data_IF_396751621002
#
_entry.id   IF_396751621002
#
_cell.length_a   1.000
_cell.length_b   1.000
_cell.length_c   1.000
_cell.angle_alpha   90.00
_cell.angle_beta   90.00
_cell.angle_gamma   90.00
#
_symmetry.space_group_name_H-M   'P 1'
#
loop_
_entity.id
_entity.type
_entity.pdbx_description
1 polymer ?
#
# COMPACT_ATOMS: atom_id res chain seq x y z
N UNK A 1 37.64 -9.61 20.60
CA UNK A 1 37.76 -10.26 19.16
C UNK A 1 36.39 -9.66 18.09
N UNK A 2 36.02 -9.01 17.64
CA UNK A 2 35.11 -8.37 17.16
C UNK A 2 34.97 -6.61 17.03
N UNK A 3 36.27 -6.95 15.91
CA UNK A 3 36.48 -5.61 15.57
C UNK A 3 37.30 -5.80 13.78
N UNK A 4 36.39 -6.22 12.75
CA UNK A 4 37.04 -6.01 11.71
C UNK A 4 36.12 -7.31 11.15
N UNK A 5 34.82 -6.17 10.62
CA UNK A 5 33.96 -6.24 9.26
C UNK A 5 33.52 -4.75 9.08
N UNK A 6 34.15 -4.12 8.71
CA UNK A 6 33.35 -2.67 8.41
C UNK A 6 34.36 -2.08 7.51
N UNK A 7 34.94 -2.36 6.48
CA UNK A 7 35.21 -1.24 5.60
C UNK A 7 35.53 -1.81 4.27
N UNK A 8 34.88 -1.96 3.06
CA UNK A 8 34.96 -1.87 1.61
C UNK A 8 34.09 -2.28 1.18
N UNK A 9 32.91 -1.61 0.20
CA UNK A 9 32.17 -1.05 -0.85
C UNK A 9 31.85 0.26 -1.08
N UNK A 10 32.92 0.91 -1.01
CA UNK A 10 32.35 2.59 -1.89
C UNK A 10 33.48 2.42 -2.62
N UNK A 11 33.47 2.07 -3.76
CA UNK A 11 34.44 2.16 -4.96
C UNK A 11 33.78 3.11 -5.78
N UNK A 12 33.27 4.25 -5.41
CA UNK A 12 33.01 5.21 -6.64
C UNK A 12 33.47 5.31 -8.29
N UNK A 13 33.02 4.98 -9.39
CA UNK A 13 33.41 5.01 -10.51
C UNK A 13 32.75 3.95 -11.62
N UNK A 14 31.60 4.79 -11.68
CA UNK A 14 31.31 4.10 -12.99
C UNK A 14 30.21 5.11 -13.61
N UNK A 15 30.17 6.26 -14.14
CA UNK A 15 28.83 6.47 -14.89
C UNK A 15 28.48 5.86 -15.82
N UNK A 16 27.33 5.29 -15.14
CA UNK A 16 26.19 3.75 -15.60
C UNK A 16 25.10 5.36 -16.45
N UNK A 17 25.71 5.33 -17.64
CA UNK A 17 24.67 5.89 -18.58
C UNK A 17 23.47 4.50 -18.70
N UNK A 18 22.42 4.91 -18.00
CA UNK A 18 20.72 4.19 -18.16
C UNK A 18 20.80 4.08 -19.71
N UNK A 19 21.42 2.95 -20.55
CA UNK A 19 21.20 2.92 -22.00
C UNK A 19 20.53 1.07 -21.75
N UNK A 20 20.01 0.84 -21.20
CA UNK A 20 19.46 -0.67 -20.60
C UNK A 20 17.88 -0.60 -21.06
N UNK A 21 17.05 -0.49 -22.24
CA UNK A 21 15.82 -1.43 -22.09
C UNK A 21 15.16 -2.30 -20.60
N UNK A 22 14.46 -1.56 -20.04
CA UNK A 22 13.90 -2.77 -18.86
C UNK A 22 14.23 -4.20 -19.05
N UNK A 23 14.82 -4.67 -18.33
CA UNK A 23 14.78 -6.24 -18.37
C UNK A 23 13.96 -6.77 -18.58
N UNK A 24 13.43 -7.78 -19.47
CA UNK A 24 12.02 -8.48 -19.94
C UNK A 24 11.60 -9.33 -18.78
N UNK A 25 12.48 -9.10 -17.57
CA UNK A 25 11.72 -9.79 -16.34
C UNK A 25 10.90 -8.87 -15.90
N UNK A 26 11.67 -7.33 -15.83
CA UNK A 26 10.42 -6.43 -14.88
C UNK A 26 9.33 -6.14 -15.45
N UNK A 27 9.27 -5.79 -16.82
CA UNK A 27 8.18 -5.89 -17.50
C UNK A 27 6.98 -6.82 -17.34
N UNK A 28 7.78 -8.43 -17.51
CA UNK A 28 6.73 -9.41 -17.39
C UNK A 28 5.48 -9.57 -15.77
N UNK A 29 6.64 -9.17 -14.81
CA UNK A 29 6.54 -9.14 -12.99
C UNK A 29 5.74 -8.18 -12.99
N UNK A 30 5.90 -6.53 -13.66
CA UNK A 30 4.78 -5.74 -13.77
C UNK A 30 3.14 -5.70 -14.19
N UNK A 31 3.32 -6.15 -15.21
CA UNK A 31 2.30 -6.93 -15.90
C UNK A 31 1.39 -7.68 -15.07
N UNK A 32 2.05 -8.97 -14.56
CA UNK A 32 1.83 -10.12 -13.56
C UNK A 32 1.28 -9.52 -12.44
N UNK A 33 2.43 -8.44 -12.01
CA UNK A 33 1.50 -7.39 -10.92
C UNK A 33 0.24 -6.43 -11.17
N UNK A 34 0.11 -5.95 -12.04
CA UNK A 34 -1.03 -5.01 -12.52
C UNK A 34 -2.16 -6.35 -12.79
N UNK A 35 -2.32 -7.08 -13.43
CA UNK A 35 -2.92 -8.26 -13.40
C UNK A 35 -3.71 -8.79 -12.24
N UNK A 36 -2.92 -8.96 -11.20
CA UNK A 36 -3.01 -9.83 -9.82
C UNK A 36 -4.21 -8.56 -9.23
N UNK A 37 -3.34 -7.08 -9.28
CA UNK A 37 -4.10 -5.73 -8.75
C UNK A 37 -5.24 -5.73 -9.49
N UNK A 38 -6.33 -5.60 -10.78
CA UNK A 38 -7.13 -5.78 -11.58
C UNK A 38 -8.14 -6.73 -10.76
N UNK A 39 -7.90 -8.18 -11.22
CA UNK A 39 -8.52 -9.16 -10.30
C UNK A 39 -9.17 -8.95 -9.05
N UNK A 40 -8.27 -8.42 -7.78
CA UNK A 40 -8.65 -8.15 -6.70
C UNK A 40 -9.09 -6.78 -6.51
N UNK A 41 -9.23 -5.54 -7.11
CA UNK A 41 -10.06 -4.67 -7.17
C UNK A 41 -10.92 -4.48 -7.89
N UNK A 42 -11.59 -5.75 -8.70
CA UNK A 42 -12.54 -5.70 -9.91
C UNK A 42 -13.55 -6.90 -8.42
N UNK A 43 -12.99 -7.78 -7.66
CA UNK A 43 -13.55 -8.33 -6.33
C UNK A 43 -13.94 -7.44 -5.55
N UNK A 44 -13.25 -6.95 -4.61
CA UNK A 44 -13.84 -5.31 -4.38
C UNK A 44 -14.65 -4.64 -4.82
N UNK A 45 -14.90 -3.93 -6.17
CA UNK A 45 -15.91 -3.12 -6.61
C UNK A 45 -17.80 -3.82 -6.10
N UNK A 46 -17.39 -5.32 -6.24
CA UNK A 46 -18.63 -5.82 -6.49
C UNK A 46 -19.54 -6.12 -5.42
N UNK A 47 -18.78 -6.08 -4.23
CA UNK A 47 -19.24 -6.16 -2.65
C UNK A 47 -19.26 -5.95 -1.74
N UNK A 48 -19.38 -4.23 -1.83
CA UNK A 48 -19.89 -2.80 -1.03
C UNK A 48 -18.48 -2.47 -0.32
N UNK A 49 -18.59 -1.30 0.56
CA UNK A 49 -17.74 -0.67 1.30
C UNK A 49 -16.18 -1.16 2.25
N UNK A 50 -16.87 -2.88 3.05
CA UNK A 50 -16.63 -2.85 3.62
C UNK A 50 -15.59 -4.11 2.92
N UNK A 51 -15.99 -4.91 2.05
CA UNK A 51 -15.47 -5.47 1.67
C UNK A 51 -14.16 -5.16 0.21
N UNK A 52 -14.93 -4.01 -0.37
CA UNK A 52 -13.96 -3.36 -0.73
C UNK A 52 -13.16 -2.68 -0.32
N UNK A 53 -12.99 -2.27 1.12
CA UNK A 53 -12.04 -1.39 1.73
C UNK A 53 -11.15 -2.71 2.23
N UNK A 54 -11.62 -3.84 2.67
CA UNK A 54 -10.73 -4.85 2.84
C UNK A 54 -9.81 -5.33 2.15
N UNK A 55 -10.66 -5.35 0.57
CA UNK A 55 -9.56 -6.17 -0.70
C UNK A 55 -8.82 -4.96 -1.59
N UNK A 56 -8.84 -3.79 -1.14
CA UNK A 56 -7.80 -2.68 -1.38
C UNK A 56 -6.86 -2.36 -0.49
N UNK A 57 -6.91 -2.57 0.53
CA UNK A 57 -6.02 -2.64 1.63
C UNK A 57 -5.30 -4.08 1.72
N UNK A 58 -5.23 -4.41 1.20
CA UNK A 58 -4.51 -5.98 0.74
C UNK A 58 -3.03 -5.56 -0.05
N UNK A 59 -2.30 -6.21 0.88
CA UNK A 59 -0.51 -5.61 0.07
C UNK A 59 -0.18 -5.23 -1.41
N UNK A 60 -0.86 -5.36 -2.56
CA UNK A 60 -0.56 -5.87 -3.57
C UNK A 60 0.35 -5.61 -4.77
N UNK A 61 0.50 -4.03 -4.30
CA UNK A 61 1.10 -3.44 -5.48
C UNK A 61 2.43 -3.56 -4.75
N UNK A 62 2.68 -3.33 -3.16
CA UNK A 62 4.03 -3.17 -2.46
C UNK A 62 4.34 -3.80 -2.37
N UNK A 63 3.51 -5.98 -1.86
CA UNK A 63 4.41 -6.74 -1.97
C UNK A 63 4.77 -7.51 -2.95
N UNK A 64 4.49 -6.94 -4.40
CA UNK A 64 4.96 -7.11 -5.11
C UNK A 64 5.94 -6.43 -5.82
N UNK A 65 6.10 -4.70 -5.46
CA UNK A 65 6.87 -4.16 -5.66
C UNK A 65 8.75 -4.73 -5.42
N UNK A 66 8.33 -5.04 -3.67
CA UNK A 66 9.26 -5.54 -2.61
C UNK A 66 9.58 -6.62 -3.34
N UNK A 67 9.24 -7.94 -3.33
CA UNK A 67 9.40 -9.16 -4.08
C UNK A 67 10.59 -8.99 -5.49
N UNK A 68 9.45 -7.34 -6.29
CA UNK A 68 11.03 -8.01 -7.28
C UNK A 68 12.08 -7.44 -6.73
N UNK A 69 12.15 -6.28 -6.05
CA UNK A 69 13.81 -5.70 -5.71
C UNK A 69 14.01 -7.02 -5.13
N UNK A 70 13.63 -8.00 -4.33
CA UNK A 70 14.37 -8.94 -3.57
C UNK A 70 15.16 -9.67 -4.63
N UNK A 71 14.10 -10.24 -5.34
CA UNK A 71 14.85 -11.39 -6.72
C UNK A 71 16.00 -10.21 -7.75
N UNK A 72 15.26 -8.93 -7.95
CA UNK A 72 16.55 -8.50 -8.68
C UNK A 72 17.81 -7.76 -7.86
N UNK A 73 17.78 -7.16 -6.78
CA UNK A 73 18.68 -6.70 -6.18
C UNK A 73 19.36 -7.59 -4.71
N UNK A 74 18.21 -8.60 -4.82
CA UNK A 74 18.95 -9.27 -3.29
C UNK A 74 18.12 -8.89 -2.38
N UNK A 75 18.16 -10.01 -0.93
CA UNK A 75 17.01 -9.52 0.20
C UNK A 75 17.54 -8.91 1.25
N UNK A 76 18.84 -8.21 1.00
CA UNK A 76 19.24 -6.90 1.77
C UNK A 76 18.42 -5.77 1.49
N UNK A 77 18.09 -6.08 -0.05
CA UNK A 77 17.32 -4.97 -0.67
C UNK A 77 16.07 -5.23 -0.78
N UNK A 78 15.14 -5.88 -0.59
CA UNK A 78 14.09 -6.32 -0.08
C UNK A 78 13.49 -6.13 1.45
N UNK A 79 14.58 -6.29 2.10
CA UNK A 79 14.90 -6.07 3.62
C UNK A 79 14.65 -4.44 3.81
N UNK A 80 15.32 -3.73 3.08
CA UNK A 80 15.42 -2.10 3.43
C UNK A 80 14.04 -1.66 2.31
N UNK A 81 13.74 -1.94 1.75
CA UNK A 81 12.30 -2.23 0.70
C UNK A 81 11.06 -1.89 1.94
N UNK A 82 11.01 -2.97 2.46
CA UNK A 82 9.69 -2.74 3.63
C UNK A 82 9.84 -1.78 4.54
N UNK A 83 10.96 -1.33 4.92
CA UNK A 83 11.42 -0.25 5.80
C UNK A 83 10.57 0.94 5.20
N UNK A 84 10.82 1.16 3.93
CA UNK A 84 10.31 2.60 2.70
C UNK A 84 8.96 2.00 2.91
N UNK A 85 8.41 0.75 2.38
CA UNK A 85 6.90 0.60 2.38
C UNK A 85 6.25 0.34 3.46
N UNK A 86 6.86 0.51 4.81
CA UNK A 86 5.69 0.54 6.11
C UNK A 86 5.66 2.00 6.53
N UNK A 87 6.85 2.37 6.32
CA UNK A 87 6.69 4.21 6.32
C UNK A 87 5.70 4.54 5.49
N UNK A 88 5.61 4.50 4.46
CA UNK A 88 4.87 4.65 2.80
C UNK A 88 3.26 4.20 3.30
N UNK A 89 3.26 3.29 4.26
CA UNK A 89 1.81 3.25 4.30
C UNK A 89 0.95 3.88 5.40
N UNK A 90 1.76 4.52 5.94
CA UNK A 90 1.37 5.86 7.18
C UNK A 90 1.07 7.04 6.35
N UNK A 91 1.99 7.29 5.36
CA UNK A 91 1.88 8.35 4.39
C UNK A 91 0.90 7.74 3.51
N UNK A 92 0.58 6.89 2.63
CA UNK A 92 -0.60 6.65 2.03
C UNK A 92 -2.06 7.23 3.01
N UNK A 93 -2.08 6.62 3.91
CA UNK A 93 -3.32 6.83 4.69
C UNK A 93 -3.73 8.09 5.00
N UNK A 94 -2.40 8.99 4.81
CA UNK A 94 -2.43 10.55 5.23
C UNK A 94 -2.90 11.26 4.05
N UNK A 95 -2.93 10.29 2.73
CA UNK A 95 -3.33 10.91 1.53
C UNK A 95 -5.08 10.56 1.69
N UNK A 96 -5.00 9.20 2.12
CA UNK A 96 -6.89 9.09 2.23
C UNK A 96 -7.10 10.22 2.84
N UNK A 97 -6.92 10.09 4.55
CA UNK A 97 -7.20 11.60 5.83
C UNK A 97 -7.56 12.84 5.07
N UNK A 98 -6.52 12.82 4.12
CA UNK A 98 -6.28 14.81 3.94
C UNK A 98 -7.66 14.11 2.44
N UNK A 99 -7.71 13.66 1.80
CA UNK A 99 -9.05 13.54 0.60
C UNK A 99 -10.53 13.49 1.16
N UNK A 100 -10.55 12.85 2.33
CA UNK A 100 -11.68 12.73 3.11
C UNK A 100 -12.15 13.72 4.31
N UNK A 101 -11.17 14.59 4.44
CA UNK A 101 -11.43 16.25 4.87
C UNK A 101 -12.00 16.60 3.97
N UNK A 102 -11.10 16.97 3.06
CA UNK A 102 -11.16 17.77 1.87
C UNK A 102 -12.10 18.00 0.64
N UNK A 103 -12.37 16.61 0.62
CA UNK A 103 -14.07 16.25 -0.57
C UNK A 103 -14.70 17.60 -0.27
N UNK A 104 -15.24 17.95 0.83
CA UNK A 104 -16.34 18.99 1.04
C UNK A 104 -16.34 19.99 0.66
N UNK A 105 -15.22 20.53 -0.66
CA UNK A 105 -14.54 21.29 -0.62
C UNK A 105 -14.68 21.11 -2.80
N UNK A 106 -14.87 20.18 -2.99
CA UNK A 106 -14.90 19.42 -4.26
C UNK A 106 -14.12 18.19 -4.52
N UNK A 107 -14.46 17.01 -5.18
CA UNK A 107 -13.49 16.14 -5.58
C UNK A 107 -12.30 15.91 -5.81
N UNK A 108 -12.30 17.05 -7.18
CA UNK A 108 -10.53 17.30 -7.62
C UNK A 108 -9.82 17.80 -6.94
N UNK A 109 -10.19 19.02 -6.21
CA UNK A 109 -9.58 19.71 -5.51
C UNK A 109 -9.20 19.03 -3.91
N UNK A 110 -9.73 18.20 -4.06
CA UNK A 110 -9.62 17.39 -2.46
C UNK A 110 -8.37 16.15 -3.20
N UNK A 111 -8.27 15.80 -4.00
CA UNK A 111 -7.71 14.15 -4.76
C UNK A 111 -6.32 15.15 -5.29
N UNK A 112 -6.15 16.54 -5.53
CA UNK A 112 -5.02 17.44 -5.48
C UNK A 112 -4.39 17.45 -4.82
N UNK A 113 -4.84 17.80 -3.79
CA UNK A 113 -4.13 18.52 -2.65
C UNK A 113 -3.91 17.23 -1.19
N UNK A 114 -4.79 16.65 -1.48
CA UNK A 114 -4.30 14.89 -0.62
C UNK A 114 -3.56 14.49 -1.75
N UNK A 115 -3.14 14.64 -3.43
CA UNK A 115 -1.41 14.13 -3.57
C UNK A 115 -0.83 15.09 -3.52
N UNK A 116 -1.08 16.40 -3.35
CA UNK A 116 0.64 17.30 -2.49
C UNK A 116 0.81 16.96 -1.10
N UNK A 117 -0.19 16.90 -0.45
CA UNK A 117 0.09 15.55 0.91
C UNK A 117 1.05 14.76 0.79
N UNK A 118 0.13 13.79 -0.34
CA UNK A 118 0.94 12.97 -0.33
C UNK A 118 2.65 12.97 -0.51
N UNK A 119 2.81 13.84 -1.32
CA UNK A 119 4.43 13.85 -1.97
C UNK A 119 5.00 14.86 -1.43
N UNK A 120 4.06 16.12 -0.50
CA UNK A 120 5.39 16.50 0.31
C UNK A 120 5.78 15.54 1.66
N UNK A 121 5.02 14.48 1.89
CA UNK A 121 5.14 13.32 3.25
C UNK A 121 6.37 12.35 2.65
N UNK A 122 6.25 12.23 1.59
CA UNK A 122 7.24 11.21 1.08
C UNK A 122 8.29 11.63 0.75
N UNK A 123 8.61 12.88 0.45
CA UNK A 123 9.85 13.77 0.50
C UNK A 123 10.48 13.97 1.82
N UNK A 124 9.55 14.32 2.89
CA UNK A 124 10.04 14.57 4.31
C UNK A 124 10.58 13.14 4.70
N UNK A 125 9.93 11.87 4.34
CA UNK A 125 10.15 10.58 5.02
C UNK A 125 11.58 10.80 3.94
N UNK A 126 11.53 10.65 2.98
CA UNK A 126 12.91 10.71 2.48
C UNK A 126 13.72 11.38 2.33
N UNK A 127 13.98 12.88 2.58
CA UNK A 127 14.80 13.88 3.08
C UNK A 127 15.70 12.93 4.62
N UNK A 128 14.54 12.65 5.65
CA UNK A 128 14.97 12.33 6.75
C UNK A 128 15.91 11.67 7.38
N UNK A 129 16.35 10.63 6.00
CA UNK A 129 17.60 9.36 6.19
C UNK A 129 17.13 8.33 7.00
N UNK A 130 15.31 8.48 7.91
CA UNK A 130 14.94 7.16 8.37
C UNK A 130 15.24 6.02 7.88
N UNK A 131 16.41 5.10 7.82
CA UNK A 131 16.31 3.60 6.97
C UNK A 131 16.19 2.43 8.48
N UNK A 132 16.24 2.72 9.04
CA UNK A 132 15.91 1.62 10.55
C UNK A 132 14.64 1.11 10.39
N UNK A 133 14.80 -0.37 10.46
CA UNK A 133 13.54 -1.51 10.10
C UNK A 133 12.51 -0.88 11.25
N UNK A 134 13.16 -0.86 12.37
CA UNK A 134 12.35 -0.47 13.99
C UNK A 134 11.67 0.69 13.80
N UNK A 135 12.50 1.81 13.47
CA UNK A 135 12.33 2.53 13.19
C UNK A 135 10.61 3.09 12.11
N UNK A 136 11.40 2.60 11.19
CA UNK A 136 10.05 2.60 9.86
C UNK A 136 8.74 1.54 10.83
N UNK A 137 8.83 0.88 11.09
CA UNK A 137 7.85 0.08 11.60
C UNK A 137 6.95 0.86 12.72
N UNK A 138 7.67 1.57 13.76
CA UNK A 138 7.30 2.29 14.90
C UNK A 138 6.64 3.42 14.17
N UNK A 139 7.41 4.22 13.30
CA UNK A 139 6.66 5.47 12.73
C UNK A 139 5.12 5.03 11.85
N UNK A 140 5.80 4.14 10.72
CA UNK A 140 4.35 4.09 10.07
C UNK A 140 3.26 3.50 11.01
N UNK A 141 3.43 2.73 12.42
CA UNK A 141 2.12 2.25 12.94
C UNK A 141 1.91 3.21 13.85
N UNK A 142 3.10 4.60 14.62
CA UNK A 142 2.01 5.27 14.91
C UNK A 142 1.25 6.41 14.34
N UNK A 143 1.96 6.74 13.04
CA UNK A 143 1.11 7.85 12.05
C UNK A 143 0.25 7.02 11.73
N UNK A 144 -0.61 5.42 11.25
CA UNK A 144 -1.43 5.19 10.96
C UNK A 144 -2.85 4.52 12.63
N UNK A 145 -1.77 4.58 13.56
CA UNK A 145 -2.90 5.16 14.45
C UNK A 145 -3.37 5.76 14.66
N UNK A 146 -2.35 7.03 14.69
CA UNK A 146 -3.03 8.37 14.53
C UNK A 146 -4.34 8.92 13.73
N UNK A 147 -3.95 8.61 12.18
CA UNK A 147 -5.08 8.96 11.73
C UNK A 147 -6.31 8.16 11.48
N UNK A 148 -6.10 6.75 11.89
CA UNK A 148 -7.67 5.79 12.06
C UNK A 148 -8.18 6.58 13.45
N UNK A 149 -7.22 7.17 14.88
CA UNK A 149 -7.83 8.07 15.66
C UNK A 149 -8.66 9.05 15.10
N UNK A 150 -8.43 9.75 14.36
CA UNK A 150 -9.01 10.90 13.24
C UNK A 150 -10.15 10.84 12.51
N UNK A 151 -10.71 9.26 12.25
CA UNK A 151 -11.72 9.03 11.09
C UNK A 151 -12.34 8.59 12.28
N UNK A 152 -12.04 8.39 13.37
CA UNK A 152 -13.25 7.63 14.65
C UNK A 152 -13.71 8.63 15.37
N UNK A 153 -12.80 9.63 15.65
CA UNK A 153 -13.24 10.91 16.68
C UNK A 153 -13.83 11.59 15.87
N UNK A 154 -13.25 12.12 14.90
CA UNK A 154 -13.55 13.37 13.51
C UNK A 154 -14.60 13.52 12.95
N UNK A 155 -13.94 12.23 12.23
CA UNK A 155 -15.10 12.03 10.67
C UNK A 155 -16.07 10.97 11.37
N UNK A 156 -17.67 11.37 11.13
CA UNK A 156 -18.98 10.17 11.53
C UNK A 156 -18.84 9.81 10.60
N UNK A 157 -18.33 8.82 9.83
CA UNK A 157 -19.02 8.34 8.44
C UNK A 157 -20.05 7.14 8.13
N UNK A 158 -20.97 6.95 7.81
CA UNK A 158 -21.94 5.66 7.36
C UNK A 158 -21.45 4.98 6.85
N UNK A 159 -21.65 3.44 6.80
CA UNK A 159 -21.21 2.34 5.98
C UNK A 159 -22.68 2.34 5.03
N UNK A 160 -21.90 2.34 3.77
CA UNK A 160 -22.84 2.53 2.79
C UNK A 160 -23.01 0.67 2.69
N UNK A 161 -24.20 0.77 2.12
CA UNK A 161 -24.89 -0.85 1.20
C UNK A 161 -24.46 -0.19 -0.38
N UNK A 162 -23.45 -0.26 -0.95
CA UNK A 162 -23.30 -0.12 -2.52
C UNK A 162 -24.68 -0.81 -3.22
N UNK A 163 -25.00 0.01 -4.43
CA UNK A 163 -25.59 -1.06 -5.50
C UNK A 163 -24.44 -1.62 -6.67
N UNK A 164 -24.86 -3.42 -6.57
CA UNK A 164 -23.95 -4.01 -7.68
C UNK A 164 -23.98 -3.57 -8.86
N UNK A 165 -23.09 -2.67 -9.64
CA UNK A 165 -22.77 -2.38 -10.73
C UNK A 165 -21.71 -3.00 -11.23
N UNK A 166 -21.86 -3.51 -12.48
CA UNK A 166 -21.20 -4.16 -13.57
C UNK A 166 -19.65 -2.94 -14.03
N UNK A 167 -18.16 -3.74 -13.43
CA UNK A 167 -17.33 -3.12 -13.78
C UNK A 167 -16.64 -2.96 -15.05
N UNK A 168 -17.12 -1.75 -16.01
CA UNK A 168 -17.19 -1.96 -17.49
C UNK A 168 -15.52 -1.99 -17.55
N UNK A 169 -15.28 -2.38 -18.89
CA UNK A 169 -13.61 -2.97 -19.45
C UNK A 169 -12.73 -1.69 -19.41
N UNK A 170 -13.81 -0.66 -19.53
CA UNK A 170 -12.58 1.00 -19.43
C UNK A 170 -12.16 1.05 -18.20
N UNK A 171 -13.00 0.36 -16.68
CA UNK A 171 -12.46 0.74 -15.65
C UNK A 171 -11.18 -0.65 -15.41
N UNK A 172 -11.42 -1.60 -16.17
CA UNK A 172 -10.19 -2.87 -15.87
C UNK A 172 -9.40 -1.91 -16.73
N UNK A 173 -9.36 -1.53 -17.80
CA UNK A 173 -7.89 -0.91 -18.35
C UNK A 173 -7.33 0.34 -17.55
N UNK A 174 -7.91 0.72 -16.97
CA UNK A 174 -7.32 1.61 -16.22
C UNK A 174 -6.65 1.96 -15.09
N UNK A 175 -7.34 0.56 -14.54
CA UNK A 175 -6.40 -0.12 -13.09
C UNK A 175 -5.44 -1.00 -13.35
N UNK A 176 -5.43 -1.69 -14.45
CA UNK A 176 -4.53 -2.12 -15.73
C UNK A 176 -3.11 -0.94 -15.25
N UNK A 177 -3.50 -0.69 -16.31
CA UNK A 177 -2.55 0.48 -16.64
C UNK A 177 -2.06 1.81 -15.49
N UNK A 178 -2.61 2.19 -14.45
CA UNK A 178 -2.15 2.72 -13.16
C UNK A 178 -1.40 1.82 -12.09
N UNK A 179 -1.85 0.61 -12.21
CA UNK A 179 -0.74 -0.74 -11.19
C UNK A 179 0.40 -0.55 -11.83
N UNK A 180 0.48 -0.99 -13.64
CA UNK A 180 1.41 -0.81 -14.14
C UNK A 180 2.50 -0.05 -14.06
N UNK A 181 2.10 0.82 -14.29
CA UNK A 181 2.88 2.21 -14.44
C UNK A 181 3.04 2.75 -13.12
N UNK A 182 2.90 2.01 -11.83
CA UNK A 182 3.11 2.55 -10.22
C UNK A 182 4.42 1.46 -10.00
N UNK A 183 4.02 -0.07 -10.59
CA UNK A 183 5.22 -0.93 -10.43
C UNK A 183 6.32 -0.47 -11.22
N UNK A 184 6.63 -0.04 -12.46
CA UNK A 184 7.65 0.35 -13.09
C UNK A 184 8.23 1.38 -12.30
N UNK A 185 7.41 2.66 -12.28
CA UNK A 185 8.31 3.75 -11.36
C UNK A 185 8.57 3.47 -9.77
N UNK A 186 7.86 2.45 -9.17
CA UNK A 186 8.74 1.79 -8.00
C UNK A 186 10.18 1.44 -8.26
N UNK A 187 10.31 0.18 -9.21
CA UNK A 187 11.27 -0.49 -9.73
C UNK A 187 11.91 0.54 -10.34
N UNK A 188 12.29 1.57 -10.96
CA UNK A 188 13.08 2.28 -11.58
C UNK A 188 13.55 3.05 -10.58
N UNK A 189 12.74 3.59 -9.67
CA UNK A 189 13.31 4.42 -8.34
C UNK A 189 13.94 3.94 -7.79
N UNK A 190 14.05 2.32 -7.40
CA UNK A 190 14.84 1.55 -6.52
C UNK A 190 15.91 1.28 -6.91
N UNK A 191 16.21 1.09 -8.24
CA UNK A 191 17.36 0.55 -8.99
C UNK A 191 18.24 2.10 -8.79
N UNK A 192 17.77 3.33 -8.74
CA UNK A 192 18.44 4.60 -8.97
C UNK A 192 18.39 5.45 -7.69
N UNK A 193 17.92 5.33 -6.98
CA UNK A 193 17.86 5.86 -5.95
C UNK A 193 17.89 5.11 -4.06
N UNK A 194 18.08 3.83 -4.91
CA UNK A 194 17.77 2.89 -3.60
C UNK A 194 16.53 2.27 -3.08
N UNK A 195 16.46 0.77 -2.65
CA UNK A 195 15.78 0.04 -2.19
C UNK A 195 14.27 0.57 -1.49
N UNK A 196 15.02 1.36 -0.29
CA UNK A 196 13.99 2.08 0.10
C UNK A 196 13.39 3.01 -0.40
N UNK A 197 13.28 3.89 -1.41
CA UNK A 197 12.35 4.75 -2.15
C UNK A 197 11.36 3.88 -2.57
N UNK A 198 11.91 2.78 -3.28
CA UNK A 198 10.77 1.89 -4.22
C UNK A 198 10.02 1.14 -3.20
N UNK A 199 10.47 1.22 -1.99
CA UNK A 199 9.48 0.25 -0.93
C UNK A 199 8.10 1.33 -0.91
N UNK A 200 8.85 2.88 -0.35
CA UNK A 200 8.10 4.23 0.17
C UNK A 200 7.22 4.43 -1.26
N UNK A 201 7.50 4.72 -2.44
CA UNK A 201 7.22 4.94 -3.42
C UNK A 201 5.62 3.38 -4.15
N UNK A 202 6.13 2.31 -3.75
CA UNK A 202 5.18 1.35 -4.13
C UNK A 202 3.72 1.42 -3.41
N UNK A 203 3.69 2.46 -2.32
CA UNK A 203 2.64 2.84 -1.39
C UNK A 203 2.00 3.73 -2.55
N UNK A 204 2.57 4.31 -3.38
CA UNK A 204 1.59 6.10 -3.92
C UNK A 204 0.28 5.48 -3.94
N UNK A 205 -0.58 6.38 -3.90
CA UNK A 205 -2.16 6.27 -3.61
C UNK A 205 -2.85 6.39 -5.31
N UNK A 206 -2.20 5.73 -6.46
CA UNK A 206 -2.91 5.43 -7.36
C UNK A 206 -4.34 4.96 -7.34
N UNK A 207 -4.33 3.03 -6.83
CA UNK A 207 -5.05 2.61 -6.77
C UNK A 207 -5.93 2.86 -6.12
N UNK A 208 -6.27 3.58 -4.79
CA UNK A 208 -6.78 4.65 -3.73
C UNK A 208 -7.70 5.32 -4.94
N UNK A 209 -6.82 6.17 -5.12
CA UNK A 209 -7.48 7.35 -5.79
C UNK A 209 -8.16 7.14 -7.25
N UNK A 210 -8.17 5.41 -8.03
CA UNK A 210 -9.16 5.07 -8.55
C UNK A 210 -10.37 5.02 -8.22
N UNK A 211 -10.23 3.91 -6.71
CA UNK A 211 -11.25 3.89 -5.68
C UNK A 211 -12.25 4.77 -5.70
N UNK A 212 -11.37 5.54 -5.44
CA UNK A 212 -12.45 7.21 -4.94
C UNK A 212 -12.93 7.82 -5.85
N UNK A 213 -12.59 7.80 -6.77
CA UNK A 213 -12.98 8.34 -8.16
C UNK A 213 -14.36 7.38 -8.85
N UNK A 214 -14.04 6.08 -8.82
CA UNK A 214 -15.09 5.81 -9.60
C UNK A 214 -16.18 5.42 -8.25
N UNK A 215 -16.20 5.14 -7.27
CA UNK A 215 -17.07 5.43 -5.63
C UNK A 215 -17.88 6.72 -5.99
N UNK A 216 -16.90 8.34 -6.22
CA UNK A 216 -17.66 9.15 -6.17
C UNK A 216 -18.38 9.33 -7.76
N UNK A 217 -17.80 8.92 -8.75
CA UNK A 217 -18.91 8.83 -10.29
C UNK A 217 -19.76 7.93 -10.25
N UNK A 218 -20.40 6.92 -9.61
CA UNK A 218 -20.87 5.86 -9.57
C UNK A 218 -22.01 6.12 -8.43
N UNK A 219 -21.59 6.84 -7.14
CA UNK A 219 -22.61 6.79 -6.12
C UNK A 219 -22.96 8.14 -5.93
N UNK A 220 -21.90 8.94 -4.93
CA UNK A 220 -21.79 10.30 -4.74
C UNK A 220 -20.22 10.25 -3.76
N UNK A 221 -19.77 12.16 -3.66
CA UNK A 221 -19.19 12.12 -2.48
C UNK A 221 -18.78 11.57 -1.40
N UNK A 222 -19.97 11.41 -0.81
CA UNK A 222 -20.17 10.56 0.92
C UNK A 222 -19.50 9.34 0.76
N UNK A 223 -19.99 8.88 -0.16
CA UNK A 223 -19.74 7.56 -0.12
C UNK A 223 -18.43 7.41 -0.79
N UNK A 224 -17.35 7.80 -1.29
CA UNK A 224 -16.11 7.82 -1.86
C UNK A 224 -15.58 8.17 -0.36
N UNK A 225 -15.81 9.03 0.47
CA UNK A 225 -15.18 9.34 1.70
C UNK A 225 -15.50 8.68 2.18
N UNK A 226 -16.41 7.83 3.03
CA UNK A 226 -16.91 6.14 3.86
C UNK A 226 -16.15 5.59 3.51
N UNK A 227 -15.25 4.97 2.32
CA UNK A 227 -15.29 4.18 1.72
C UNK A 227 -13.33 4.25 1.90
N UNK A 228 -13.09 5.50 2.17
CA UNK A 228 -11.65 6.13 2.78
C UNK A 228 -11.31 5.21 4.19
N UNK A 229 -12.45 5.71 5.07
CA UNK A 229 -12.52 4.87 6.53
C UNK A 229 -12.16 3.09 6.04
N UNK A 230 -12.86 2.79 5.74
CA UNK A 230 -12.72 1.24 5.45
C UNK A 230 -11.21 0.85 5.10
N UNK A 231 -10.69 1.16 4.12
CA UNK A 231 -9.16 1.15 3.79
C UNK A 231 -8.45 1.54 4.82
N UNK A 232 -8.83 2.48 5.45
CA UNK A 232 -7.20 3.10 6.99
C UNK A 232 -7.94 2.08 7.55
N UNK A 233 -8.70 1.47 8.24
CA UNK A 233 -8.85 0.67 9.31
C UNK A 233 -8.70 -0.71 8.45
N UNK A 234 -8.75 -1.12 7.69
CA UNK A 234 -8.33 -2.47 7.20
C UNK A 234 -6.76 -2.35 7.04
N UNK A 235 -6.44 -1.77 6.36
CA UNK A 235 -4.73 -1.46 6.00
C UNK A 235 -4.17 -1.28 7.29
N UNK A 236 -4.29 -0.89 8.12
CA UNK A 236 -4.09 -0.70 9.29
C UNK A 236 -4.09 -1.87 10.48
N UNK A 237 -4.54 -2.85 10.11
CA UNK A 237 -4.75 -4.00 11.14
C UNK A 237 -3.79 -5.01 9.87
N UNK A 238 -3.70 -4.52 9.01
CA UNK A 238 -3.42 -5.81 7.35
C UNK A 238 -1.97 -5.44 7.60
N UNK A 239 -1.41 -3.89 7.03
CA UNK A 239 0.17 -3.87 6.23
C UNK A 239 0.97 -4.15 7.17
N UNK A 240 0.84 -3.86 8.50
CA UNK A 240 1.43 -3.19 9.67
C UNK A 240 2.21 -4.82 10.22
N UNK A 241 1.47 -5.85 10.35
CA UNK A 241 1.66 -7.17 10.46
C UNK A 241 2.48 -7.75 9.15
N UNK A 242 1.88 -7.61 8.25
CA UNK A 242 2.26 -8.49 6.97
C UNK A 242 3.66 -7.52 6.59
N UNK A 243 3.72 -6.28 6.81
CA UNK A 243 5.18 -5.52 6.42
C UNK A 243 6.08 -6.25 7.48
N UNK A 244 5.83 -6.18 8.75
CA UNK A 244 6.78 -6.93 9.75
C UNK A 244 6.82 -8.40 9.70
N UNK A 245 5.71 -9.06 9.09
CA UNK A 245 6.48 -10.47 8.83
C UNK A 245 7.35 -10.72 7.54
N UNK A 246 7.04 -10.19 6.68
CA UNK A 246 7.60 -10.32 5.47
C UNK A 246 9.89 -10.18 5.84
N UNK A 247 9.31 -8.89 6.12
CA UNK A 247 10.63 -8.60 6.69
C UNK A 247 11.40 -9.61 7.45
N UNK A 248 10.73 -10.33 8.29
CA UNK A 248 11.28 -11.28 9.17
C UNK A 248 11.56 -12.65 8.25
N UNK A 249 10.57 -12.87 7.67
CA UNK A 249 10.71 -13.85 6.68
C UNK A 249 11.62 -14.33 5.50
N UNK A 250 11.82 -12.83 4.93
CA UNK A 250 13.12 -12.92 3.85
C UNK A 250 14.29 -13.15 4.60
N UNK A 251 14.38 -12.89 5.88
CA UNK A 251 16.17 -12.92 6.25
C UNK A 251 16.14 -14.57 6.76
N UNK A 252 14.96 -14.87 7.31
CA UNK A 252 14.80 -16.17 7.60
C UNK A 252 15.08 -17.41 6.21
N UNK A 253 14.06 -17.30 5.64
CA UNK A 253 14.18 -18.15 4.52
C UNK A 253 15.08 -18.01 3.51
N UNK A 254 15.83 -16.26 3.06
CA UNK A 254 17.11 -15.70 2.53
C UNK A 254 18.82 -16.92 2.74
N UNK A 255 18.41 -17.21 4.27
CA UNK A 255 19.84 -17.47 4.87
C UNK A 255 19.82 -19.19 4.78
N UNK A 256 17.96 -19.62 4.60
CA UNK A 256 17.90 -20.98 4.52
C UNK A 256 17.90 -21.75 3.22
N UNK A 257 17.26 -20.55 2.25
CA UNK A 257 17.28 -21.49 1.13
C UNK A 257 17.72 -20.42 -0.58
N UNK A 258 18.40 -19.14 -0.02
CA UNK A 258 18.81 -18.35 -0.68
C UNK A 258 17.41 -17.35 -1.23
N UNK A 259 18.03 -16.63 -2.33
CA UNK A 259 17.52 -15.49 -2.36
C UNK A 259 16.20 -15.61 -3.12
N UNK A 260 16.34 -16.00 -3.82
CA UNK A 260 14.88 -16.40 -4.82
C UNK A 260 13.65 -17.39 -4.28
N UNK A 261 14.02 -18.01 -3.73
CA UNK A 261 13.25 -19.41 -2.63
C UNK A 261 12.57 -18.52 -1.25
N UNK A 262 13.85 -17.84 -0.67
CA UNK A 262 13.69 -16.96 0.42
C UNK A 262 12.67 -15.82 0.34
N UNK A 263 12.54 -15.09 -1.02
CA UNK A 263 11.81 -14.20 -1.10
C UNK A 263 10.60 -14.72 -1.64
N UNK A 264 10.07 -15.91 -2.44
CA UNK A 264 8.66 -16.88 -2.76
C UNK A 264 8.45 -17.40 -1.13
N UNK A 265 9.03 -18.00 -0.60
CA UNK A 265 8.44 -18.57 0.20
C UNK A 265 8.28 -17.51 1.54
N UNK A 266 8.74 -16.11 1.75
CA UNK A 266 8.52 -15.32 2.29
C UNK A 266 7.59 -14.37 2.01
N UNK A 267 7.15 -14.16 0.65
CA UNK A 267 6.07 -13.26 0.36
C UNK A 267 4.85 -14.25 0.48
N UNK A 268 4.81 -15.89 0.28
CA UNK A 268 3.66 -16.96 0.40
C UNK A 268 3.08 -16.88 1.95
N UNK A 269 4.34 -16.93 2.88
CA UNK A 269 3.86 -16.34 4.19
C UNK A 269 3.11 -15.62 4.62
N UNK A 270 3.51 -14.41 4.38
CA UNK A 270 2.90 -13.14 4.60
C UNK A 270 2.13 -12.48 3.81
N UNK A 271 1.88 -13.59 3.11
CA UNK A 271 0.17 -13.72 2.33
C UNK A 271 -0.88 -14.29 3.16
N UNK A 272 -0.28 -15.45 3.79
CA UNK A 272 -0.92 -16.52 5.04
C UNK A 272 -1.30 -15.05 5.43
N UNK A 273 -0.38 -14.51 6.52
CA UNK A 273 -0.76 -13.54 7.85
C UNK A 273 -1.83 -12.42 6.59
N UNK A 274 -1.27 -11.88 5.96
CA UNK A 274 -2.89 -10.42 4.86
C UNK A 274 -3.90 -11.11 4.94
N UNK A 275 -4.07 -12.62 4.86
CA UNK A 275 -5.32 -13.46 4.54
C UNK A 275 -6.22 -13.22 6.16
N UNK A 276 -4.98 -13.69 7.05
CA UNK A 276 -5.94 -13.78 8.59
C UNK A 276 -6.16 -12.14 9.03
N UNK A 277 -5.45 -11.40 8.40
CA UNK A 277 -5.15 -9.86 8.89
C UNK A 277 -6.73 -9.26 8.31
N UNK A 278 -6.84 -9.62 7.02
CA UNK A 278 -7.98 -9.45 6.25
C UNK A 278 -9.46 -9.92 6.79
N UNK A 279 -9.04 -11.16 7.16
CA UNK A 279 -10.54 -11.93 7.81
C UNK A 279 -10.95 -11.05 9.16
N UNK A 280 -9.87 -10.55 10.03
CA UNK A 280 -9.73 -9.65 11.38
C UNK A 280 -10.24 -8.55 10.76
N UNK A 281 -9.83 -7.78 9.98
CA UNK A 281 -10.14 -6.15 9.72
C UNK A 281 -11.85 -6.99 9.32
N UNK A 282 -12.07 -7.61 7.70
CA UNK A 282 -13.57 -7.85 7.69
C UNK A 282 -14.40 -7.98 8.87
N UNK A 283 -14.26 -9.15 10.12
CA UNK A 283 -15.41 -9.00 11.19
C UNK A 283 -15.43 -7.82 11.66
N UNK A 284 -13.77 -6.99 12.08
CA UNK A 284 -14.52 -5.87 13.01
C UNK A 284 -15.15 -4.77 12.15
N UNK A 285 -14.61 -4.65 10.61
CA UNK A 285 -15.62 -3.25 9.80
C UNK A 285 -17.26 -3.81 10.03
N UNK A 286 -17.22 -5.01 10.02
CA UNK A 286 -18.73 -5.57 9.81
C UNK A 286 -19.35 -5.17 11.14
N UNK A 287 -19.01 -5.58 12.38
CA UNK A 287 -19.34 -4.98 13.95
C UNK A 287 -19.65 -3.59 14.03
N UNK A 288 -18.61 -2.96 13.79
CA UNK A 288 -18.62 -1.57 13.57
C UNK A 288 -19.35 -0.95 12.87
N UNK A 289 -20.12 -1.81 11.71
CA UNK A 289 -20.81 -1.23 10.90
C UNK A 289 -22.86 -1.49 11.48
N UNK A 290 -22.84 -2.88 12.04
CA UNK A 290 -23.68 -3.30 12.94
C UNK A 290 -24.18 -2.34 13.57
N UNK A 291 -23.15 -1.80 14.81
CA UNK A 291 -22.70 -1.09 15.71
C UNK A 291 -23.85 0.40 15.58
N UNK A 292 -23.28 1.00 14.26
CA UNK A 292 -23.74 2.66 13.91
C UNK A 292 -25.00 2.23 13.39
N UNK A 293 -25.74 0.99 12.81
CA UNK A 293 -26.96 0.73 12.40
C UNK A 293 -27.90 0.91 13.97
N UNK A 294 -27.69 0.06 14.79
CA UNK A 294 -28.62 -0.35 15.83
C UNK A 294 -28.61 1.02 16.83
N UNK A 295 -27.30 1.92 16.43
CA UNK A 295 -27.35 3.35 17.02
C UNK A 295 -28.29 4.53 16.71
N UNK A 296 -28.49 4.06 15.00
CA UNK A 296 -29.22 5.11 14.38
C UNK A 296 -30.50 4.83 14.87
N UNK A 297 -31.25 3.17 14.78
CA UNK A 297 -32.45 2.71 15.21
C UNK A 297 -33.15 3.35 16.69
N UNK A 298 -31.95 3.74 17.59
CA UNK A 298 -32.35 3.95 18.76
C UNK A 298 -32.66 5.32 19.61
N UNK A 299 -32.26 5.98 18.33
CA UNK A 299 -32.38 7.58 18.29
C UNK A 299 -33.85 8.24 18.25
N UNK A 300 -34.55 9.04 19.37
CA UNK A 300 -36.04 8.57 19.17
C UNK A 300 -36.15 10.11 17.91
#
# INVERSE_FOLDING_TARGET
MLHHYGKKYYSLGSSILVTSSPEPYLLLASVAGAAFVVLVTTAASKHGTVVGGVLTALPLTGAWAVAIIGVTQGIGSATGAVGGYLLGAGVWFSFLLSYAILAKWGFWQALALAFLVWGVMTSVVFVSGVRDFLTCLAGGTALSIAILCVYFKRLKFEDYKGERRDVGWTKLVARFVGSFAILLVALGLSSVRGPFLGGLVSTAPIISSQIVYWTYIEQDIEFSRSVTKNIVLTGTILIIPYGASIWWFYQYFGRSFGTVYGIFFGTLCGYGIAAVGAYAAYRVATFLAEKQILASQSSP
#
